data_IF_188260854315
#
_entry.id   IF_188260854315
#
_cell.length_a   1.000
_cell.length_b   1.000
_cell.length_c   1.000
_cell.angle_alpha   90.00
_cell.angle_beta   90.00
_cell.angle_gamma   90.00
#
_symmetry.space_group_name_H-M   'P 1'
#
loop_
_entity.id
_entity.type
_entity.pdbx_description
1 polymer ?
#
# COMPACT_ATOMS: atom_id res chain seq x y z
N UNK A 1 -3.16 -11.81 -19.70
CA UNK A 1 -4.56 -12.10 -19.17
C UNK A 1 -4.31 -11.01 -17.69
N UNK A 2 -5.56 -10.13 -17.40
CA UNK A 2 -5.65 -9.44 -15.93
C UNK A 2 -5.56 -10.25 -14.79
N UNK A 3 -4.61 -9.81 -14.02
CA UNK A 3 -3.99 -10.62 -13.07
C UNK A 3 -5.53 -10.36 -12.07
N UNK A 4 -6.46 -9.92 -12.09
CA UNK A 4 -7.53 -10.22 -11.36
C UNK A 4 -8.90 -10.87 -12.24
N UNK A 5 -9.52 -11.61 -11.78
CA UNK A 5 -11.09 -11.65 -12.56
C UNK A 5 -11.88 -10.66 -12.83
N UNK A 6 -12.19 -10.62 -14.11
CA UNK A 6 -12.99 -9.23 -14.82
C UNK A 6 -14.00 -8.40 -13.43
N UNK A 7 -15.18 -9.69 -13.16
CA UNK A 7 -16.20 -9.37 -12.20
C UNK A 7 -15.50 -8.87 -10.76
N UNK A 8 -14.32 -9.38 -10.31
CA UNK A 8 -13.99 -8.85 -9.01
C UNK A 8 -14.12 -7.19 -8.89
N UNK A 9 -14.50 -6.76 -7.55
CA UNK A 9 -14.71 -5.99 -7.17
C UNK A 9 -13.62 -5.92 -5.54
N UNK A 10 -12.59 -4.76 -5.80
CA UNK A 10 -11.61 -4.39 -4.47
C UNK A 10 -12.91 -3.66 -3.56
N UNK A 11 -12.18 -4.15 -2.16
CA UNK A 11 -13.37 -3.33 -0.84
C UNK A 11 -13.16 -2.53 -0.77
N UNK A 12 -14.15 -1.79 -0.59
CA UNK A 12 -13.91 -0.25 -0.20
C UNK A 12 -13.43 0.10 1.18
N UNK A 13 -13.81 -0.92 1.98
CA UNK A 13 -13.46 -0.86 3.52
C UNK A 13 -12.66 -2.11 4.22
N UNK A 14 -11.98 -1.63 4.88
CA UNK A 14 -11.79 -2.69 6.23
C UNK A 14 -11.63 -1.80 7.49
N UNK A 15 -12.24 -2.87 8.54
CA UNK A 15 -12.67 -1.82 9.85
C UNK A 15 -11.27 -3.05 10.63
N UNK A 16 -10.40 -2.52 11.66
CA UNK A 16 -9.59 -2.84 12.66
C UNK A 16 -9.95 -3.13 13.55
N UNK A 17 -9.69 -3.94 14.82
CA UNK A 17 -10.24 -4.32 16.07
C UNK A 17 -10.23 -3.42 17.31
N UNK A 18 -8.93 -2.38 16.71
CA UNK A 18 -8.11 -1.51 17.24
C UNK A 18 -9.63 -0.10 16.88
N UNK A 19 -10.65 -0.17 16.12
CA UNK A 19 -11.34 1.44 16.14
C UNK A 19 -10.71 2.04 14.80
N UNK A 20 -9.33 1.48 14.20
CA UNK A 20 -9.05 2.23 13.09
C UNK A 20 -9.84 1.35 11.38
N UNK A 21 -9.95 2.26 10.85
CA UNK A 21 -10.17 1.79 9.22
C UNK A 21 -9.17 1.73 8.08
N UNK A 22 -9.08 0.41 7.11
CA UNK A 22 -8.45 0.94 5.91
C UNK A 22 -9.69 1.19 4.76
N UNK A 23 -9.45 2.19 3.74
CA UNK A 23 -10.47 2.34 2.44
C UNK A 23 -9.54 3.21 1.29
N UNK A 24 -9.98 2.58 -0.04
CA UNK A 24 -9.36 3.04 -0.99
C UNK A 24 -8.64 4.69 -0.72
N UNK A 25 -7.44 5.02 -1.33
CA UNK A 25 -6.92 6.63 -1.24
C UNK A 25 -7.09 7.22 -2.30
N UNK A 26 -7.82 8.72 -1.77
CA UNK A 26 -7.90 9.91 -2.96
C UNK A 26 -7.17 11.07 -2.59
N UNK A 27 -7.41 11.34 -3.83
CA UNK A 27 -6.68 12.84 -4.21
C UNK A 27 -6.43 13.75 -3.56
N UNK A 28 -8.27 13.60 -2.91
CA UNK A 28 -8.53 14.82 -1.77
C UNK A 28 -7.82 14.49 -0.65
N UNK A 29 -7.27 13.40 -0.47
CA UNK A 29 -6.35 13.05 1.24
C UNK A 29 -4.87 13.41 1.45
N UNK A 30 -4.80 14.20 0.11
CA UNK A 30 -3.69 14.89 0.32
C UNK A 30 -3.14 15.98 1.64
N UNK A 31 -3.95 16.89 1.84
CA UNK A 31 -3.84 17.50 3.48
C UNK A 31 -3.72 16.58 4.50
N UNK A 32 -4.08 15.45 4.52
CA UNK A 32 -3.82 14.46 5.38
C UNK A 32 -2.64 13.53 5.43
N UNK A 33 -2.36 12.85 3.89
CA UNK A 33 -1.37 11.88 3.80
C UNK A 33 -0.46 12.65 3.90
N UNK A 34 0.11 14.05 2.98
CA UNK A 34 1.49 14.76 2.81
C UNK A 34 2.05 14.64 4.31
N UNK A 35 1.24 15.38 5.26
CA UNK A 35 1.50 15.33 6.21
C UNK A 35 2.14 14.12 7.22
N UNK A 36 1.99 13.11 6.87
CA UNK A 36 2.19 11.24 7.51
C UNK A 36 3.26 10.93 6.67
N UNK A 37 3.47 11.33 5.04
CA UNK A 37 4.34 10.70 4.33
C UNK A 37 5.72 12.00 5.04
N UNK A 38 5.68 13.15 5.29
CA UNK A 38 6.78 13.78 5.25
C UNK A 38 6.99 13.83 6.77
N UNK A 39 6.34 13.62 7.65
CA UNK A 39 6.88 13.73 8.87
C UNK A 39 7.28 12.16 9.26
N UNK A 40 6.85 10.92 8.53
CA UNK A 40 7.90 10.09 8.37
C UNK A 40 8.79 9.25 7.49
N UNK A 41 9.37 11.07 6.61
CA UNK A 41 9.95 10.69 5.81
C UNK A 41 11.57 9.71 6.04
N UNK A 42 12.03 10.32 6.70
CA UNK A 42 13.72 9.55 7.10
C UNK A 42 13.02 8.00 7.00
N UNK A 43 12.18 7.47 7.79
CA UNK A 43 11.81 5.85 8.06
C UNK A 43 11.37 5.35 6.95
N UNK A 44 10.38 5.92 5.94
CA UNK A 44 10.18 5.90 4.92
C UNK A 44 10.96 5.57 3.34
N UNK A 45 12.05 6.73 3.64
CA UNK A 45 13.30 6.71 2.60
C UNK A 45 14.26 5.47 2.83
N UNK A 46 13.94 5.33 4.29
CA UNK A 46 15.38 4.36 4.18
C UNK A 46 14.75 2.86 3.50
N UNK A 47 12.99 2.20 3.90
CA UNK A 47 12.77 1.18 3.45
C UNK A 47 12.09 1.36 1.52
N UNK A 48 12.14 2.57 1.19
CA UNK A 48 10.91 2.81 -0.09
C UNK A 48 11.87 3.22 -0.89
N UNK A 49 12.84 4.32 -0.46
CA UNK A 49 13.91 5.10 -1.36
C UNK A 49 15.00 4.61 -2.04
N UNK A 50 15.82 3.35 -2.07
CA UNK A 50 16.68 3.01 -2.39
C UNK A 50 15.93 1.96 -3.86
N UNK A 51 14.58 1.88 -3.81
CA UNK A 51 13.83 1.07 -4.95
C UNK A 51 13.06 2.22 -5.50
N UNK A 52 12.22 2.85 -5.24
CA UNK A 52 11.36 4.05 -5.91
C UNK A 52 11.98 5.33 -6.06
N UNK A 53 12.84 5.75 -5.02
CA UNK A 53 13.05 6.94 -4.69
C UNK A 53 12.06 7.90 -3.99
N UNK A 54 11.28 6.96 -3.02
CA UNK A 54 10.11 7.53 -2.36
C UNK A 54 10.24 7.81 -1.10
N UNK A 55 10.06 8.19 0.13
CA UNK A 55 9.56 9.77 -0.42
C UNK A 55 10.90 11.14 -0.92
N UNK A 56 11.03 11.20 -1.90
CA UNK A 56 12.50 12.50 -1.92
C UNK A 56 11.97 14.18 -0.60
N UNK A 57 13.29 14.12 -0.49
CA UNK A 57 13.39 15.13 0.94
C UNK A 57 12.68 16.44 0.39
N UNK A 58 12.63 16.95 -0.93
CA UNK A 58 12.18 18.06 -1.64
C UNK A 58 10.70 17.68 -2.26
N UNK A 59 10.08 16.77 -1.44
CA UNK A 59 8.48 16.12 -2.15
C UNK A 59 7.59 17.33 -1.91
N UNK A 60 6.89 18.22 -2.58
CA UNK A 60 5.28 19.03 -2.49
C UNK A 60 4.28 18.64 -2.38
N UNK A 61 3.76 19.31 -1.49
CA UNK A 61 2.65 19.15 -1.68
C UNK A 61 1.43 18.63 -2.94
N UNK A 62 2.00 18.97 -4.10
CA UNK A 62 1.23 19.27 -5.39
C UNK A 62 2.00 17.95 -6.15
N UNK A 63 3.33 17.73 -5.76
CA UNK A 63 3.77 16.21 -6.13
C UNK A 63 3.01 15.37 -5.45
N UNK A 64 2.51 15.33 -4.32
CA UNK A 64 1.92 14.67 -3.53
C UNK A 64 0.47 14.42 -3.66
N UNK A 65 -0.16 15.45 -4.55
CA UNK A 65 -1.29 15.18 -4.90
C UNK A 65 -1.51 14.53 -5.89
N UNK A 66 -0.69 14.70 -6.98
CA UNK A 66 -0.68 14.16 -8.22
C UNK A 66 -0.18 12.77 -7.79
N UNK A 67 0.57 12.21 -7.05
CA UNK A 67 0.82 10.46 -6.95
C UNK A 67 -0.33 9.80 -6.27
N UNK A 68 -1.26 11.09 -5.58
CA UNK A 68 -2.49 10.43 -5.27
C UNK A 68 -3.14 10.22 -6.01
N UNK A 69 -3.83 11.03 -7.34
CA UNK A 69 -4.48 11.15 -8.18
C UNK A 69 -3.86 9.77 -9.15
N UNK A 70 -2.92 9.64 -9.34
CA UNK A 70 -2.36 8.42 -9.92
C UNK A 70 -3.18 7.20 -9.02
N UNK A 71 -2.54 7.06 -7.83
CA UNK A 71 -2.97 5.78 -7.44
C UNK A 71 -5.07 5.94 -7.42
N UNK A 72 -5.60 6.67 -7.25
CA UNK A 72 -6.76 6.62 -6.99
C UNK A 72 -7.13 6.39 -8.67
N UNK A 73 -6.55 6.37 -9.91
CA UNK A 73 -7.11 6.11 -11.09
C UNK A 73 -6.29 4.82 -11.37
N UNK A 74 -5.55 4.52 -10.50
CA UNK A 74 -4.93 2.79 -11.01
C UNK A 74 -6.40 1.67 -9.65
N UNK A 75 -6.70 2.13 -9.22
CA UNK A 75 -7.50 1.69 -8.48
C UNK A 75 -9.14 1.68 -8.80
N UNK A 76 -9.26 2.69 -9.36
CA UNK A 76 -10.69 2.95 -10.60
C UNK A 76 -10.54 1.77 -11.60
N UNK A 77 -9.30 1.85 -12.10
CA UNK A 77 -8.43 0.79 -13.24
C UNK A 77 -8.23 -0.18 -13.19
N UNK A 78 -8.15 -0.87 -11.68
CA UNK A 78 -7.81 -2.04 -10.88
C UNK A 78 -6.31 -2.71 -11.65
N UNK A 79 -5.64 -1.52 -11.31
CA UNK A 79 -4.02 -1.61 -12.28
C UNK A 79 -2.92 -1.71 -10.99
N UNK A 80 -3.61 -0.99 -9.58
CA UNK A 80 -2.44 -1.50 -8.31
C UNK A 80 -3.70 -0.56 -7.35
N UNK A 81 -3.60 -0.89 -6.03
CA UNK A 81 -4.29 -0.37 -4.93
C UNK A 81 -3.78 -0.15 -4.07
N UNK A 82 -3.89 1.18 -3.57
CA UNK A 82 -3.14 1.84 -2.53
C UNK A 82 -4.36 2.02 -1.35
N UNK A 83 -4.30 1.78 -0.26
CA UNK A 83 -5.45 1.84 1.04
C UNK A 83 -5.07 2.88 2.33
N UNK A 84 -5.50 3.84 2.38
CA UNK A 84 -4.91 4.86 3.89
C UNK A 84 -5.54 4.18 5.06
N UNK A 85 -4.83 4.19 5.68
CA UNK A 85 -5.26 3.49 7.41
C UNK A 85 -5.64 5.10 8.16
N UNK A 86 -6.75 5.22 8.60
CA UNK A 86 -7.55 6.06 9.61
C UNK A 86 -7.76 5.61 10.75
N UNK A 87 -7.69 6.54 12.14
CA UNK A 87 -8.06 6.31 13.11
C UNK A 87 -9.40 5.79 13.50
N UNK A 88 -10.17 6.62 12.55
CA UNK A 88 -11.67 6.71 13.14
C UNK A 88 -12.47 7.60 11.96
N UNK A 89 -13.81 6.92 11.90
CA UNK A 89 -14.74 7.58 10.76
C UNK A 89 -14.21 9.53 10.47
N UNK A 90 -13.89 10.17 11.44
CA UNK A 90 -13.81 11.61 10.92
C UNK A 90 -12.43 11.68 10.03
N UNK A 91 -11.73 10.79 9.75
CA UNK A 91 -10.69 10.59 8.72
C UNK A 91 -9.38 12.24 8.90
N UNK A 92 -9.70 12.17 10.11
CA UNK A 92 -8.93 13.48 10.47
C UNK A 92 -6.96 13.85 10.37
N UNK A 93 -6.66 12.49 9.76
CA UNK A 93 -5.38 12.24 9.74
C UNK A 93 -5.15 11.03 9.40
N UNK A 94 -4.06 10.98 7.85
CA UNK A 94 -3.64 9.57 7.29
C UNK A 94 -2.48 9.05 8.14
N UNK A 95 -2.43 7.72 8.74
CA UNK A 95 -1.65 7.06 9.72
C UNK A 95 -0.81 5.93 8.89
N UNK A 96 -1.24 5.74 7.93
CA UNK A 96 -0.22 4.46 6.98
C UNK A 96 -1.03 4.49 5.91
N UNK A 97 -0.43 3.39 4.71
CA UNK A 97 -0.99 2.57 3.97
C UNK A 97 -1.06 1.36 3.21
N UNK A 98 -1.70 0.76 2.67
CA UNK A 98 -1.28 -0.55 2.60
C UNK A 98 -1.30 -0.58 0.91
N UNK A 99 0.01 -1.29 0.46
CA UNK A 99 -0.45 -1.06 -1.00
C UNK A 99 -0.78 -3.07 -1.92
N UNK A 100 -1.60 -3.16 -2.62
CA UNK A 100 -1.43 -4.44 -3.11
C UNK A 100 -0.53 -4.29 -4.65
N UNK A 101 0.46 -4.42 -5.16
CA UNK A 101 0.47 -4.37 -6.37
C UNK A 101 0.68 -5.86 -7.26
N UNK A 102 0.13 -6.03 -8.60
CA UNK A 102 0.88 -7.05 -9.14
C UNK A 102 1.93 -7.39 -9.14
N UNK A 103 2.01 -8.66 -9.70
CA UNK A 103 3.27 -9.20 -8.89
C UNK A 103 4.38 -8.81 -10.10
N UNK A 104 5.32 -8.09 -10.30
CA UNK A 104 6.68 -8.15 -10.73
C UNK A 104 7.54 -9.44 -10.66
N UNK A 105 7.45 -10.08 -9.94
CA UNK A 105 8.34 -10.82 -9.61
C UNK A 105 7.71 -11.98 -10.00
N UNK A 106 8.13 -13.51 -10.50
CA UNK A 106 7.73 -14.57 -10.58
C UNK A 106 7.10 -15.38 -9.19
N UNK A 107 6.22 -16.13 -9.51
CA UNK A 107 6.29 -16.55 -7.81
C UNK A 107 5.08 -16.40 -6.67
N UNK A 108 4.12 -15.35 -7.45
CA UNK A 108 3.33 -14.53 -6.30
C UNK A 108 2.43 -14.34 -7.33
N UNK A 109 0.94 -13.88 -6.75
CA UNK A 109 -0.29 -13.07 -7.53
C UNK A 109 -0.54 -12.12 -6.94
N UNK A 110 0.02 -11.67 -6.16
CA UNK A 110 0.65 -10.14 -5.71
C UNK A 110 1.53 -9.80 -4.50
N UNK A 111 2.21 -8.36 -4.95
CA UNK A 111 3.63 -7.81 -3.81
C UNK A 111 2.57 -7.08 -3.02
N UNK A 112 2.47 -7.37 -1.64
CA UNK A 112 1.96 -6.04 -0.88
C UNK A 112 3.17 -5.98 0.41
N UNK A 113 2.67 -4.62 0.38
CA UNK A 113 3.67 -3.62 1.43
C UNK A 113 2.79 -2.68 2.04
N UNK A 114 2.93 -2.41 3.47
CA UNK A 114 2.26 -1.43 4.19
C UNK A 114 3.44 -0.31 5.06
N UNK A 115 2.95 0.86 5.24
CA UNK A 115 3.74 1.42 6.40
C UNK A 115 2.45 2.06 7.49
N UNK A 116 3.48 2.39 8.43
CA UNK A 116 2.11 3.32 9.63
C UNK A 116 3.24 4.73 9.96
N UNK A 117 2.74 5.33 10.36
CA UNK A 117 3.25 7.02 10.88
C UNK A 117 3.88 6.56 11.87
N UNK A 118 5.28 7.12 12.32
CA UNK A 118 6.19 7.22 13.75
C UNK A 118 5.40 6.92 14.78
N UNK A 119 4.58 7.50 14.62
CA UNK A 119 3.71 7.75 16.16
C UNK A 119 3.45 6.51 16.53
N UNK A 120 2.71 5.77 15.90
CA UNK A 120 2.27 4.17 15.69
C UNK A 120 3.13 2.30 15.34
N UNK A 121 4.70 3.01 15.43
CA UNK A 121 5.17 2.58 15.33
C UNK A 121 5.62 1.55 16.92
N UNK A 122 5.37 -0.06 16.45
CA UNK A 122 5.55 -0.47 18.33
C UNK A 122 4.02 -0.50 18.82
N UNK A 123 3.13 -0.33 18.21
CA UNK A 123 1.60 0.37 18.74
C UNK A 123 1.05 -0.99 18.61
N UNK A 124 -0.21 -1.26 19.57
CA UNK A 124 -1.22 -2.28 19.23
C UNK A 124 -2.01 -1.73 17.95
N UNK A 125 -1.81 -0.73 17.36
CA UNK A 125 -2.34 -0.10 15.83
C UNK A 125 -1.69 -0.93 14.89
N UNK A 126 -0.29 -1.10 14.92
CA UNK A 126 0.24 -1.18 13.83
C UNK A 126 0.33 -3.35 13.86
N UNK A 127 0.37 -3.88 15.01
CA UNK A 127 0.34 -5.17 15.27
C UNK A 127 -0.80 -5.36 14.65
N UNK A 128 -2.54 -5.03 14.91
CA UNK A 128 -3.39 -5.11 14.17
C UNK A 128 -3.62 -4.98 12.87
N UNK A 129 -2.62 -4.16 12.26
CA UNK A 129 -2.81 -3.95 10.49
C UNK A 129 -1.66 -4.95 10.41
N UNK A 130 -1.17 -5.49 10.71
CA UNK A 130 -0.02 -6.72 10.34
C UNK A 130 -0.32 -7.93 10.77
N UNK A 131 -1.64 -7.80 11.47
CA UNK A 131 -2.25 -8.93 11.74
C UNK A 131 -3.75 -9.12 9.99
N UNK A 132 -4.11 -7.79 10.43
CA UNK A 132 -5.34 -7.85 9.65
C UNK A 132 -5.31 -8.06 8.12
N UNK A 133 -4.08 -7.53 7.45
CA UNK A 133 -4.05 -7.00 6.21
C UNK A 133 -3.98 -8.82 5.54
N UNK A 134 -2.74 -9.45 6.27
CA UNK A 134 -3.30 -11.26 5.49
C UNK A 134 -4.40 -11.49 5.73
N UNK A 135 -4.53 -11.50 6.83
CA UNK A 135 -6.34 -11.86 7.18
C UNK A 135 -7.34 -11.70 5.75
N UNK A 136 -7.28 -10.31 5.61
CA UNK A 136 -8.39 -9.51 4.50
C UNK A 136 -8.07 -10.28 3.11
N UNK A 137 -6.43 -10.31 3.05
CA UNK A 137 -6.47 -10.51 1.59
C UNK A 137 -6.67 -11.98 0.98
N UNK A 138 -6.59 -12.86 2.57
CA UNK A 138 -7.00 -14.21 2.04
C UNK A 138 -8.12 -14.12 2.03
N UNK A 139 -9.23 -13.35 2.79
CA UNK A 139 -10.73 -13.90 2.90
C UNK A 139 -11.50 -12.79 1.84
N UNK A 140 -10.94 -12.02 1.13
CA UNK A 140 -11.40 -11.12 -0.07
C UNK A 140 -11.08 -10.53 -1.02
N UNK A 141 -9.61 -10.83 -1.60
CA UNK A 141 -9.01 -11.22 -2.88
C UNK A 141 -8.37 -12.20 -3.19
N UNK A 142 -8.89 -12.24 -4.61
CA UNK A 142 -8.68 -13.60 -5.35
C UNK A 142 -7.34 -14.29 -5.42
N UNK A 143 -6.11 -14.02 -4.55
CA UNK A 143 -5.03 -14.76 -4.47
C UNK A 143 -5.08 -15.93 -3.58
N UNK A 144 -4.23 -17.12 -4.59
CA UNK A 144 -3.51 -18.04 -3.73
C UNK A 144 -2.02 -17.80 -3.31
N UNK A 145 -1.98 -16.44 -4.02
CA UNK A 145 -0.11 -16.32 -2.56
C UNK A 145 -0.21 -14.94 -3.09
N UNK A 146 0.07 -14.41 -1.65
CA UNK A 146 0.82 -13.23 -2.01
C UNK A 146 2.34 -13.08 -0.95
N UNK A 147 2.59 -12.03 -1.93
CA UNK A 147 4.19 -11.60 -1.04
C UNK A 147 4.18 -10.39 -0.28
N UNK A 148 5.19 -10.36 0.65
CA UNK A 148 5.45 -9.11 1.52
C UNK A 148 6.84 -9.05 1.58
N UNK A 149 7.29 -8.26 0.72
CA UNK A 149 8.79 -7.50 0.20
C UNK A 149 8.53 -6.58 1.32
N UNK A 150 10.28 -6.13 2.27
CA UNK A 150 10.36 -5.61 3.53
C UNK A 150 10.03 -6.25 4.73
N UNK A 151 9.43 -7.53 4.24
CA UNK A 151 8.84 -8.76 5.57
C UNK A 151 9.61 -9.87 5.38
N UNK A 152 8.71 -10.46 4.44
CA UNK A 152 8.97 -12.18 4.49
C UNK A 152 10.26 -11.87 4.14
N UNK A 153 10.73 -11.09 2.65
CA UNK A 153 12.27 -10.76 2.65
C UNK A 153 12.34 -9.55 2.00
N UNK A 154 13.60 -9.34 2.34
CA UNK A 154 14.14 -7.76 2.20
C UNK A 154 13.93 -7.32 0.55
N UNK A 155 13.46 -5.99 0.70
CA UNK A 155 13.51 -5.44 -1.03
C UNK A 155 14.72 -5.65 -2.01
N UNK A 156 15.91 -5.91 -1.98
CA UNK A 156 16.95 -6.52 -2.60
C UNK A 156 17.18 -7.94 -2.77
N UNK A 157 16.46 -8.83 -2.04
CA UNK A 157 16.15 -10.49 -2.40
C UNK A 157 14.63 -10.58 -3.31
N UNK A 158 14.07 -9.85 -3.11
CA UNK A 158 12.45 -9.07 -3.77
C UNK A 158 13.07 -9.20 -5.42
N UNK A 159 13.88 -7.85 -5.62
CA UNK A 159 14.62 -7.11 -6.91
C UNK A 159 15.46 -8.49 -8.08
N UNK A 160 16.06 -9.27 -6.89
CA UNK A 160 17.06 -10.90 -7.04
C UNK A 160 16.01 -11.45 -8.05
N UNK A 161 14.73 -11.42 -7.50
CA UNK A 161 13.68 -12.70 -8.52
C UNK A 161 13.50 -12.32 -10.09
N UNK A 162 13.30 -13.46 -10.66
CA UNK A 162 12.93 -12.90 -11.87
C UNK A 162 11.84 -12.62 -11.98
N UNK A 163 11.82 -11.82 -13.38
CA UNK A 163 10.92 -10.90 -13.85
C UNK A 163 9.89 -12.03 -14.34
N UNK A 164 8.48 -11.65 -13.93
CA UNK A 164 6.97 -12.28 -14.72
C UNK A 164 7.56 -11.34 -16.37
N UNK A 165 7.66 -12.04 -17.28
CA UNK A 165 7.86 -12.37 -18.63
C UNK A 165 6.30 -11.64 -19.22
N UNK A 166 6.84 -10.10 -19.46
CA UNK A 166 5.93 -9.45 -20.27
C UNK A 166 4.85 -10.74 -21.39
N UNK A 167 3.73 -10.25 -21.52
CA UNK A 167 2.72 -10.96 -22.34
C UNK A 167 3.30 -10.95 -23.61
N UNK A 168 2.96 -11.97 -24.37
CA UNK A 168 3.60 -12.09 -25.89
C UNK A 168 2.45 -11.10 -26.20
N UNK A 169 2.89 -9.49 -27.31
CA UNK A 169 1.83 -8.80 -27.65
C UNK A 169 1.16 -9.60 -28.46
#
# INVERSE_FOLDING_TARGET
>A
MSWLPDDWRHPDRLDLPTGHHLRPIRADDVEIDYPAVMGSRERLWETFGPIWGWPPADMTLEQDRDDLAWHEREIAEHRSFNYALFADEAESALLGCVYVDPPERVGADADVSWWVVDDLVGTPAEAALAEAVPAWLAARWPFGRVRYPGRELTWAEWEALPEVSPPPG
#
